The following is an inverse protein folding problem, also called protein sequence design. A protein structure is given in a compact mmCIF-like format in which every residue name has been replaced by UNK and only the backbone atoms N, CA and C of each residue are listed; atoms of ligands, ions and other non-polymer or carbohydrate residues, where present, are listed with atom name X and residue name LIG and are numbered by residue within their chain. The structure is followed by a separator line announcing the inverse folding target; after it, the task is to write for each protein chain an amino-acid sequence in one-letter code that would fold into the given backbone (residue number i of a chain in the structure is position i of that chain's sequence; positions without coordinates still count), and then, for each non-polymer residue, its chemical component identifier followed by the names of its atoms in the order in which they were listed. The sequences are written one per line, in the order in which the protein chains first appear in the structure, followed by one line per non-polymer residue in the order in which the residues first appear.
data_IF_074734009535
#
_entry.id   IF_074734009535
#
_cell.length_a   1.000
_cell.length_b   1.000
_cell.length_c   1.000
_cell.angle_alpha   90.00
_cell.angle_beta   90.00
_cell.angle_gamma   90.00
#
_symmetry.space_group_name_H-M   'P 1'
#
loop_
_entity.id
_entity.type
_entity.pdbx_description
1 polymer ?
2 non-polymer ?
3 non-polymer ?
4 non-polymer ?
5 non-polymer ?
6 non-polymer ?
7 water ?
#
# COMPACT_ATOMS: atom_id res chain seq x y z
N UNK A 16 -22.34 8.63 5.20
CA UNK A 16 -20.90 8.74 4.79
C UNK A 16 -20.56 7.76 3.65
N UNK A 17 -21.34 7.78 2.56
CA UNK A 17 -21.00 6.85 1.51
C UNK A 17 -19.63 7.20 0.88
N UNK A 18 -18.94 6.18 0.43
CA UNK A 18 -17.76 6.42 -0.38
C UNK A 18 -18.16 6.88 -1.77
N UNK A 19 -17.28 7.65 -2.42
CA UNK A 19 -17.64 8.13 -3.74
C UNK A 19 -17.50 7.08 -4.82
N UNK A 20 -18.02 7.42 -6.00
CA UNK A 20 -17.95 6.59 -7.19
C UNK A 20 -16.58 5.99 -7.30
N UNK A 21 -16.53 4.66 -7.37
CA UNK A 21 -15.31 3.87 -7.63
C UNK A 21 -14.23 4.01 -6.54
N UNK A 22 -14.72 4.26 -5.34
CA UNK A 22 -13.97 3.94 -4.13
C UNK A 22 -14.56 2.70 -3.50
N UNK A 23 -13.86 2.17 -2.52
CA UNK A 23 -14.21 0.96 -1.81
C UNK A 23 -14.30 1.28 -0.33
N UNK A 24 -15.34 0.80 0.32
CA UNK A 24 -15.53 1.02 1.76
C UNK A 24 -15.02 -0.13 2.58
N UNK A 25 -14.36 0.14 3.68
CA UNK A 25 -14.08 -0.89 4.68
C UNK A 25 -13.81 -0.22 6.03
N UNK A 26 -14.56 -0.63 7.04
CA UNK A 26 -14.37 -0.14 8.44
C UNK A 26 -14.24 1.36 8.54
N UNK A 27 -15.12 2.10 7.86
CA UNK A 27 -15.21 3.55 8.07
C UNK A 27 -14.22 4.35 7.27
N UNK A 28 -13.45 3.66 6.42
CA UNK A 28 -12.56 4.37 5.50
C UNK A 28 -12.95 4.05 4.09
N UNK A 29 -12.61 4.95 3.19
CA UNK A 29 -12.77 4.79 1.76
C UNK A 29 -11.40 4.57 1.14
N UNK A 30 -11.31 3.62 0.22
CA UNK A 30 -10.05 3.27 -0.43
C UNK A 30 -10.21 3.44 -1.91
N UNK A 31 -9.22 4.06 -2.53
CA UNK A 31 -9.18 4.20 -3.98
C UNK A 31 -8.18 3.24 -4.54
N UNK A 32 -8.62 2.25 -5.30
CA UNK A 32 -7.75 1.33 -6.02
C UNK A 32 -7.56 1.87 -7.42
N UNK A 33 -6.35 2.31 -7.71
CA UNK A 33 -6.11 3.02 -8.96
C UNK A 33 -6.36 2.12 -10.18
N UNK A 34 -6.67 2.79 -11.28
CA UNK A 34 -6.69 1.99 -12.51
C UNK A 34 -5.53 2.33 -13.44
N UNK A 35 -4.72 3.30 -13.07
CA UNK A 35 -3.45 3.57 -13.77
C UNK A 35 -2.31 3.23 -12.82
N UNK A 36 -1.08 3.36 -13.29
CA UNK A 36 0.14 3.02 -12.52
C UNK A 36 1.08 4.18 -12.36
N UNK A 37 1.73 4.25 -11.21
CA UNK A 37 2.65 5.34 -10.84
C UNK A 37 3.79 4.75 -10.04
N UNK A 38 4.95 5.40 -10.07
CA UNK A 38 5.98 5.04 -9.11
C UNK A 38 5.57 5.42 -7.69
N UNK A 39 6.37 5.03 -6.70
CA UNK A 39 5.94 5.15 -5.32
C UNK A 39 5.74 6.60 -4.93
N UNK A 40 6.71 7.47 -5.20
CA UNK A 40 6.53 8.85 -4.84
C UNK A 40 5.36 9.55 -5.53
N UNK A 41 5.14 9.21 -6.80
CA UNK A 41 4.02 9.80 -7.51
C UNK A 41 2.68 9.27 -6.99
N UNK A 42 2.70 8.04 -6.48
CA UNK A 42 1.49 7.51 -5.82
C UNK A 42 1.16 8.28 -4.53
N UNK A 43 2.19 8.62 -3.75
CA UNK A 43 1.97 9.47 -2.58
C UNK A 43 1.31 10.80 -3.00
N UNK A 44 1.82 11.41 -4.07
CA UNK A 44 1.30 12.70 -4.55
C UNK A 44 -0.12 12.52 -5.04
N UNK A 45 -0.38 11.47 -5.79
CA UNK A 45 -1.76 11.28 -6.31
C UNK A 45 -2.76 11.18 -5.14
N UNK A 46 -2.40 10.48 -4.08
CA UNK A 46 -3.31 10.41 -2.94
C UNK A 46 -3.49 11.72 -2.25
N UNK A 47 -2.40 12.48 -2.10
CA UNK A 47 -2.52 13.82 -1.45
C UNK A 47 -3.43 14.73 -2.28
N UNK A 48 -3.46 14.56 -3.60
CA UNK A 48 -4.27 15.41 -4.47
C UNK A 48 -5.76 15.27 -4.18
N UNK A 49 -6.17 14.10 -3.69
CA UNK A 49 -7.57 13.81 -3.40
C UNK A 49 -7.81 13.78 -1.89
N UNK A 50 -6.92 14.39 -1.10
CA UNK A 50 -7.09 14.49 0.36
C UNK A 50 -6.99 13.17 1.07
N UNK A 51 -6.21 12.26 0.50
CA UNK A 51 -6.05 10.91 1.04
C UNK A 51 -4.58 10.63 1.29
N UNK A 52 -4.25 9.39 1.62
CA UNK A 52 -2.87 8.98 1.87
C UNK A 52 -2.61 7.63 1.22
N UNK A 53 -1.43 7.43 0.63
CA UNK A 53 -1.03 6.15 0.14
C UNK A 53 -1.12 5.21 1.34
N UNK A 54 -1.80 4.08 1.17
CA UNK A 54 -2.42 3.44 2.36
C UNK A 54 -1.40 3.04 3.44
N UNK A 55 -1.75 3.41 4.67
CA UNK A 55 -1.04 2.97 5.87
C UNK A 55 -1.95 1.98 6.60
N UNK A 56 -1.46 0.77 6.77
CA UNK A 56 -2.26 -0.29 7.37
C UNK A 56 -2.12 -0.24 8.87
N UNK A 57 -3.26 -0.28 9.55
CA UNK A 57 -3.30 -0.14 11.02
C UNK A 57 -3.78 -1.40 11.72
N UNK A 58 -4.30 -2.38 10.99
CA UNK A 58 -4.79 -3.61 11.65
C UNK A 58 -4.66 -4.83 10.80
N UNK A 59 -4.72 -5.99 11.47
CA UNK A 59 -4.73 -7.27 10.78
C UNK A 59 -5.88 -7.41 9.80
N UNK A 60 -7.09 -7.01 10.22
CA UNK A 60 -8.21 -7.19 9.30
C UNK A 60 -8.13 -6.26 8.09
N UNK A 61 -7.55 -5.08 8.25
CA UNK A 61 -7.35 -4.18 7.14
C UNK A 61 -6.32 -4.75 6.18
N UNK A 62 -5.23 -5.29 6.72
CA UNK A 62 -4.28 -6.03 5.90
C UNK A 62 -4.94 -7.16 5.13
N UNK A 63 -5.73 -7.97 5.83
CA UNK A 63 -6.31 -9.13 5.14
C UNK A 63 -7.21 -8.65 4.02
N UNK A 64 -8.01 -7.61 4.27
CA UNK A 64 -8.90 -7.08 3.29
C UNK A 64 -8.17 -6.53 2.08
N UNK A 65 -7.14 -5.69 2.31
CA UNK A 65 -6.46 -5.07 1.18
C UNK A 65 -5.65 -6.09 0.38
N UNK A 66 -5.01 -7.00 1.09
CA UNK A 66 -4.21 -8.06 0.44
C UNK A 66 -5.06 -8.88 -0.50
N UNK A 67 -6.26 -9.25 -0.04
CA UNK A 67 -7.17 -10.03 -0.89
C UNK A 67 -7.60 -9.24 -2.12
N UNK A 68 -7.87 -7.94 -2.00
CA UNK A 68 -8.24 -7.15 -3.20
C UNK A 68 -7.15 -7.21 -4.23
N UNK A 69 -5.91 -7.09 -3.78
CA UNK A 69 -4.77 -7.05 -4.69
C UNK A 69 -4.51 -8.44 -5.28
N UNK A 70 -4.57 -9.48 -4.46
CA UNK A 70 -4.37 -10.88 -4.87
C UNK A 70 -5.36 -11.32 -5.96
N UNK A 71 -6.63 -11.09 -5.74
CA UNK A 71 -7.64 -11.56 -6.67
C UNK A 71 -7.76 -10.71 -7.92
N UNK A 72 -7.15 -9.53 -7.95
CA UNK A 72 -7.13 -8.72 -9.17
C UNK A 72 -5.84 -8.91 -9.94
N UNK A 73 -4.95 -9.74 -9.41
CA UNK A 73 -3.60 -9.91 -9.97
C UNK A 73 -2.91 -8.58 -10.23
N UNK A 74 -3.01 -7.65 -9.28
CA UNK A 74 -2.41 -6.32 -9.41
C UNK A 74 -1.30 -6.15 -8.39
N UNK A 75 -0.10 -5.87 -8.85
CA UNK A 75 0.97 -5.43 -7.97
C UNK A 75 0.73 -3.97 -7.60
N UNK A 76 0.64 -3.71 -6.28
CA UNK A 76 0.02 -2.45 -5.80
C UNK A 76 0.89 -1.84 -4.70
N UNK A 77 1.23 -0.57 -4.80
CA UNK A 77 1.98 0.11 -3.71
C UNK A 77 1.13 0.33 -2.46
N UNK A 78 1.81 0.24 -1.32
CA UNK A 78 1.28 0.77 -0.05
C UNK A 78 2.23 1.82 0.49
N UNK A 79 1.86 2.51 1.54
CA UNK A 79 2.66 3.64 2.07
C UNK A 79 3.73 3.20 3.04
N UNK A 80 4.68 2.36 2.60
CA UNK A 80 5.68 1.78 3.50
C UNK A 80 6.99 1.71 2.74
N UNK A 81 8.08 2.16 3.39
CA UNK A 81 9.41 2.17 2.73
C UNK A 81 10.52 1.97 3.75
N UNK A 82 11.69 1.55 3.26
CA UNK A 82 12.94 1.61 4.04
C UNK A 82 13.95 2.47 3.33
N UNK A 83 13.48 3.50 2.62
CA UNK A 83 14.35 4.45 1.93
C UNK A 83 15.30 5.12 2.88
N UNK A 84 14.85 5.48 4.07
CA UNK A 84 15.69 6.28 4.98
C UNK A 84 16.77 5.44 5.64
N UNK A 85 16.38 4.31 6.20
CA UNK A 85 17.36 3.42 6.79
C UNK A 85 17.08 2.00 6.35
N UNK A 86 17.97 1.44 5.54
CA UNK A 86 17.81 0.12 5.00
C UNK A 86 17.48 -0.86 6.08
N UNK A 87 16.40 -1.61 5.88
CA UNK A 87 15.97 -2.61 6.84
C UNK A 87 15.03 -2.06 7.89
N UNK A 88 14.91 -0.75 8.00
CA UNK A 88 13.96 -0.17 8.97
C UNK A 88 12.77 0.38 8.19
N UNK A 89 11.66 -0.33 8.26
CA UNK A 89 10.50 0.00 7.45
C UNK A 89 9.62 0.97 8.22
N UNK A 90 9.20 2.03 7.55
CA UNK A 90 8.34 2.97 8.22
C UNK A 90 7.22 3.47 7.30
N UNK A 91 6.04 3.60 7.87
CA UNK A 91 4.88 4.04 7.10
C UNK A 91 4.95 5.51 6.79
N UNK A 92 4.24 5.94 5.74
CA UNK A 92 4.31 7.36 5.31
C UNK A 92 3.71 8.32 6.33
N UNK A 93 3.00 7.82 7.37
CA UNK A 93 2.53 8.70 8.45
C UNK A 93 3.55 8.79 9.56
N UNK A 94 4.71 8.16 9.38
CA UNK A 94 5.78 8.19 10.36
C UNK A 94 5.80 7.03 11.34
N UNK A 95 4.76 6.19 11.34
CA UNK A 95 4.72 5.09 12.30
C UNK A 95 5.65 3.96 11.87
N UNK A 96 6.27 3.27 12.82
CA UNK A 96 7.17 2.18 12.53
C UNK A 96 6.40 0.95 12.11
N UNK A 97 7.05 0.11 11.32
CA UNK A 97 6.49 -1.21 11.07
C UNK A 97 6.61 -2.06 12.35
N UNK A 98 5.46 -2.45 12.88
CA UNK A 98 5.48 -3.29 14.09
C UNK A 98 5.95 -4.72 13.80
N UNK A 99 6.67 -5.33 14.75
CA UNK A 99 7.21 -6.65 14.43
C UNK A 99 6.18 -7.65 14.04
N UNK A 100 5.00 -7.61 14.63
CA UNK A 100 3.95 -8.53 14.28
C UNK A 100 3.51 -8.40 12.81
N UNK A 101 3.55 -7.18 12.26
CA UNK A 101 3.15 -6.99 10.87
C UNK A 101 4.16 -7.61 9.89
N UNK A 102 5.37 -7.93 10.38
CA UNK A 102 6.36 -8.54 9.51
C UNK A 102 5.99 -9.94 9.04
N UNK A 103 4.99 -10.54 9.70
CA UNK A 103 4.34 -11.74 9.21
C UNK A 103 3.74 -11.59 7.83
N UNK A 104 3.48 -10.34 7.39
CA UNK A 104 2.79 -10.19 6.11
C UNK A 104 3.73 -10.19 4.90
N UNK A 105 5.03 -10.03 5.13
CA UNK A 105 6.00 -10.23 4.02
C UNK A 105 5.83 -11.59 3.40
N UNK A 106 5.88 -11.69 2.08
CA UNK A 106 5.98 -13.01 1.40
C UNK A 106 7.23 -13.73 1.94
N UNK A 107 7.19 -15.05 1.91
CA UNK A 107 8.40 -15.84 2.18
C UNK A 107 9.55 -15.32 1.35
N UNK A 108 10.67 -15.10 2.03
CA UNK A 108 11.87 -14.63 1.33
C UNK A 108 11.96 -13.12 1.20
N UNK A 109 10.97 -12.38 1.72
CA UNK A 109 11.00 -10.90 1.69
C UNK A 109 11.06 -10.34 3.08
N UNK A 110 11.52 -9.12 3.23
CA UNK A 110 12.10 -8.29 2.18
C UNK A 110 13.53 -8.75 1.89
N UNK A 111 13.87 -8.77 0.62
CA UNK A 111 15.21 -9.27 0.22
C UNK A 111 16.16 -8.22 -0.40
N UNK A 112 15.64 -7.00 -0.59
CA UNK A 112 16.45 -5.88 -1.08
C UNK A 112 17.20 -6.17 -2.37
N UNK A 113 16.66 -7.00 -3.24
CA UNK A 113 17.45 -7.43 -4.41
C UNK A 113 17.71 -6.31 -5.37
N UNK A 114 18.98 -5.95 -5.52
CA UNK A 114 19.30 -4.80 -6.33
C UNK A 114 19.01 -3.45 -5.70
N UNK A 115 18.67 -3.43 -4.40
CA UNK A 115 18.11 -2.25 -3.69
C UNK A 115 16.64 -2.09 -3.99
N UNK A 116 15.83 -2.49 -3.02
CA UNK A 116 14.35 -2.40 -3.11
C UNK A 116 13.88 -1.74 -1.84
N UNK A 117 13.32 -0.55 -1.96
CA UNK A 117 13.04 0.23 -0.77
C UNK A 117 11.56 0.62 -0.51
N UNK A 118 10.66 0.07 -1.33
CA UNK A 118 9.23 0.39 -1.24
C UNK A 118 8.45 -0.91 -1.21
N UNK A 119 7.36 -0.93 -0.45
CA UNK A 119 6.56 -2.14 -0.29
C UNK A 119 5.32 -2.15 -1.14
N UNK A 120 5.04 -3.33 -1.67
CA UNK A 120 3.83 -3.57 -2.51
C UNK A 120 3.11 -4.79 -1.99
N UNK A 121 1.82 -4.86 -2.29
CA UNK A 121 1.07 -6.09 -2.22
C UNK A 121 1.41 -6.89 -3.44
N UNK A 122 1.84 -8.13 -3.21
CA UNK A 122 2.25 -9.05 -4.32
C UNK A 122 1.77 -10.45 -3.99
N UNK A 123 0.70 -10.91 -4.66
CA UNK A 123 0.16 -12.23 -4.32
C UNK A 123 -0.53 -12.22 -2.97
N UNK A 124 -0.10 -13.09 -2.07
CA UNK A 124 -0.76 -13.20 -0.78
C UNK A 124 -0.04 -12.51 0.36
N UNK A 125 1.01 -11.77 0.03
CA UNK A 125 1.69 -10.98 1.04
C UNK A 125 2.42 -9.82 0.39
N UNK A 126 3.38 -9.29 1.12
CA UNK A 126 4.10 -8.08 0.72
C UNK A 126 5.43 -8.41 0.07
N UNK A 127 5.86 -7.55 -0.84
CA UNK A 127 7.20 -7.65 -1.44
C UNK A 127 7.84 -6.28 -1.34
N UNK A 128 9.14 -6.23 -1.13
CA UNK A 128 9.90 -5.00 -1.39
C UNK A 128 10.35 -4.96 -2.85
N UNK A 129 10.13 -3.80 -3.47
CA UNK A 129 10.47 -3.63 -4.87
C UNK A 129 11.05 -2.24 -5.06
N UNK A 130 11.50 -2.01 -6.30
CA UNK A 130 12.15 -0.73 -6.70
C UNK A 130 11.15 0.40 -6.67
N UNK A 131 11.47 1.43 -5.91
CA UNK A 131 10.54 2.54 -5.75
C UNK A 131 10.22 3.27 -7.04
N UNK A 132 11.10 3.19 -8.05
CA UNK A 132 10.81 3.90 -9.30
C UNK A 132 10.05 3.04 -10.28
N UNK A 133 9.58 1.84 -9.89
CA UNK A 133 8.69 1.05 -10.73
C UNK A 133 7.28 1.58 -10.63
N UNK A 134 6.61 1.65 -11.76
CA UNK A 134 5.19 1.98 -11.77
C UNK A 134 4.30 0.83 -11.44
N UNK A 135 3.44 1.04 -10.44
CA UNK A 135 2.52 -0.01 -9.98
C UNK A 135 1.17 0.64 -9.77
N UNK A 136 0.11 -0.17 -9.60
CA UNK A 136 -1.11 0.40 -9.09
C UNK A 136 -0.89 0.89 -7.67
N UNK A 137 -1.82 1.68 -7.17
CA UNK A 137 -1.70 2.16 -5.80
C UNK A 137 -3.06 2.19 -5.14
N UNK A 138 -3.04 2.28 -3.83
CA UNK A 138 -4.28 2.40 -3.03
C UNK A 138 -4.20 3.62 -2.11
N UNK A 139 -5.19 4.50 -2.22
CA UNK A 139 -5.29 5.62 -1.28
C UNK A 139 -6.32 5.28 -0.22
N UNK A 140 -6.11 5.84 0.96
CA UNK A 140 -7.02 5.68 2.11
C UNK A 140 -7.45 7.05 2.63
N UNK A 141 -8.74 7.20 2.90
CA UNK A 141 -9.28 8.46 3.49
C UNK A 141 -10.48 8.07 4.34
N UNK A 142 -10.75 8.80 5.41
CA UNK A 142 -11.93 8.48 6.21
C UNK A 142 -13.21 8.74 5.45
N UNK A 143 -14.19 7.87 5.64
CA UNK A 143 -15.48 8.08 5.00
C UNK A 143 -16.18 9.35 5.47
N UNK A 144 -15.96 9.73 6.71
CA UNK A 144 -16.55 10.94 7.26
C UNK A 144 -15.96 12.20 6.60
N UNK A 145 -14.77 12.11 6.00
CA UNK A 145 -14.13 13.28 5.38
C UNK A 145 -14.48 13.52 3.91
N UNK A 146 -15.22 12.61 3.26
CA UNK A 146 -15.48 12.76 1.80
C UNK A 146 -16.16 14.10 1.47
X LIG B 1 11.53 -10.27 -8.39
X LIG B 1 11.25 -8.96 -7.68
X LIG B 1 11.74 -9.11 -6.26
X LIG B 1 11.22 -10.32 -5.55
X LIG B 1 11.52 -11.57 -6.38
X LIG B 1 10.84 -12.73 -5.70
X LIG B 1 12.94 -10.34 -8.50
X LIG B 1 9.82 -8.79 -7.64
X LIG B 1 11.41 -7.94 -5.50
X LIG B 1 11.80 -10.28 -4.22
X LIG B 1 10.95 -11.39 -7.69
X LIG B 1 11.05 -13.92 -6.47
X LIG C 1 14.69 -11.98 -8.74
X LIG C 1 15.80 -10.94 -8.79
X LIG C 1 15.94 -10.37 -10.20
X LIG C 1 16.99 -9.31 -10.29
X LIG C 1 17.75 -9.30 -11.24
X LIG C 1 17.09 -8.22 -9.32
X LIG C 1 17.84 -7.04 -9.61
X LIG C 1 14.62 -9.81 -10.71
X LIG C 1 14.77 -9.20 -12.08
X LIG C 1 15.54 -8.26 -12.27
X LIG C 1 13.93 -9.66 -13.17
X LIG C 1 12.55 -9.29 -13.21
X LIG C 1 13.56 -10.91 -10.75
X LIG C 1 13.38 -11.43 -9.33
X LIG D 1 13.81 -15.20 -9.68
X LIG D 1 12.43 -14.78 -9.50
X LIG D 1 14.74 -14.36 -8.79
X LIG D 1 15.08 -13.15 -9.47
X LIG E 1 11.84 -8.15 -3.03
X LIG F 1 15.53 -1.92 1.12
X LIG G 1 18.16 0.84 0.39
X LIG H 1 -2.33 9.06 -13.25
X LIG I 1 -6.50 5.89 -11.59
X LIG J 1 1.24 11.03 2.73
#
# INVERSE_FOLDING_TARGET
MASWSHPQFEKIEGRHPCPWEWTFFQGNCYFMSNSQRNWHDSITACKEVGAQLVVIKSAEEQNFLQLQSSRSNRFTWMGLSDLNQEGTWQWVDGSPLLPSFKQYWNRGEPNNVGEEDCAEFSGNGWNDDKCNLAKFWICKKSAASCSRDEEQFLSPAPATPNPPPA
MAN C1 C2 C3 C4 C5 C6 O1 O2 O3 O4 O5 O6
07B CBK CAR CBO CBA OAE OAT CAB CBN CAZ OAD OAS CAA CAQ CBJ
ETA CA N C O
CA CA
CA CA
CA CA
CL CL
CL CL
CL CL
#
